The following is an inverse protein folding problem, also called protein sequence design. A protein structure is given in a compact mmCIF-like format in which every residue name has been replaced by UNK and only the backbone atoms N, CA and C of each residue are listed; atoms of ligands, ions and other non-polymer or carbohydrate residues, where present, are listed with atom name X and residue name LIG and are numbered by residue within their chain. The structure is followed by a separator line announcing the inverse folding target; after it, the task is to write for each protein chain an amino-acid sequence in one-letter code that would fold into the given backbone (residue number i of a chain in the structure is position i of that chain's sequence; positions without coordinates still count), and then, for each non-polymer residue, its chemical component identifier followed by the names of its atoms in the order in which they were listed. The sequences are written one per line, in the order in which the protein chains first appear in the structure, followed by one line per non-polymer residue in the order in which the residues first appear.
data_IF_843257870503
#
_entry.id   IF_843257870503
#
_cell.length_a   1.000
_cell.length_b   1.000
_cell.length_c   1.000
_cell.angle_alpha   90.00
_cell.angle_beta   90.00
_cell.angle_gamma   90.00
#
_symmetry.space_group_name_H-M   'P 1'
#
loop_
_entity.id
_entity.type
_entity.pdbx_description
1 polymer ?
#
# COMPACT_ATOMS: atom_id res chain seq x y z
N UNK A 1 10.23 -6.24 4.10
CA UNK A 1 9.66 -5.92 4.74
C UNK A 1 8.86 -6.36 6.28
N UNK A 2 9.39 -5.86 7.49
CA UNK A 2 8.16 -6.43 8.45
C UNK A 2 7.11 -5.39 8.65
N UNK A 3 5.94 -6.24 8.71
CA UNK A 3 4.79 -5.36 8.96
C UNK A 3 3.63 -6.57 9.43
N UNK A 4 2.18 -5.80 9.61
CA UNK A 4 1.10 -6.38 10.26
C UNK A 4 0.06 -6.09 9.08
N UNK A 5 -0.80 -6.93 8.84
CA UNK A 5 -2.33 -6.65 8.44
C UNK A 5 -3.05 -6.16 9.72
N UNK A 6 -3.66 -5.28 9.94
CA UNK A 6 -3.95 -5.37 11.67
C UNK A 6 -5.44 -5.74 11.53
N UNK A 7 -6.53 -5.46 12.08
CA UNK A 7 -7.62 -5.93 12.46
C UNK A 7 -8.69 -4.90 12.54
N UNK A 8 -8.11 -3.43 12.75
CA UNK A 8 -8.21 -2.74 13.77
C UNK A 8 -7.41 -1.78 12.68
N UNK A 9 -8.08 -0.83 11.88
CA UNK A 9 -7.56 0.33 10.51
C UNK A 9 -8.31 1.46 11.18
N UNK A 10 -7.68 2.13 12.06
CA UNK A 10 -7.47 3.65 12.87
C UNK A 10 -6.09 3.99 12.77
N UNK A 11 -5.87 5.35 12.19
CA UNK A 11 -4.95 6.08 12.69
C UNK A 11 -4.53 5.66 13.58
N UNK A 12 -4.86 6.17 15.44
CA UNK A 12 -4.04 5.98 16.64
C UNK A 12 -3.33 4.35 16.31
N UNK A 13 -4.33 3.04 16.14
CA UNK A 13 -3.96 1.71 16.22
C UNK A 13 -2.66 1.37 15.25
N UNK A 14 -2.90 1.80 14.07
CA UNK A 14 -1.55 2.09 13.19
C UNK A 14 -0.31 2.74 13.49
N UNK A 15 -0.45 3.97 13.47
CA UNK A 15 0.39 4.66 14.51
C UNK A 15 1.40 3.75 15.88
N UNK A 16 1.27 2.88 16.76
CA UNK A 16 1.09 2.53 17.85
C UNK A 16 1.87 1.09 16.99
N UNK A 17 1.12 0.59 16.02
CA UNK A 17 1.72 -0.44 15.51
C UNK A 17 3.04 -0.30 14.90
N UNK A 18 3.42 0.63 13.91
CA UNK A 18 4.42 0.92 13.16
C UNK A 18 5.45 1.39 14.52
N UNK A 19 5.21 2.27 15.37
CA UNK A 19 6.09 2.26 16.29
C UNK A 19 6.71 1.21 17.05
N UNK A 20 5.72 -0.23 17.38
CA UNK A 20 6.19 -1.21 18.09
C UNK A 20 6.81 -2.03 16.74
N UNK A 21 6.91 -2.28 15.55
CA UNK A 21 7.35 -2.37 14.56
C UNK A 21 8.70 -1.87 14.27
N UNK A 22 9.38 -0.43 14.09
CA UNK A 22 10.10 0.50 14.63
C UNK A 22 11.13 0.25 15.97
N UNK A 23 10.35 -0.04 16.90
CA UNK A 23 10.81 -0.20 18.40
C UNK A 23 11.74 -1.61 18.49
N UNK A 24 11.32 -2.59 17.28
CA UNK A 24 12.05 -3.97 17.07
C UNK A 24 13.41 -3.61 15.84
N UNK A 25 13.12 -2.93 14.71
CA UNK A 25 13.68 -2.57 13.76
C UNK A 25 14.93 -1.84 14.53
N UNK A 26 14.87 -0.79 15.17
CA UNK A 26 15.55 0.03 15.48
C UNK A 26 16.73 -0.45 16.78
N UNK A 27 15.90 -1.13 17.39
CA UNK A 27 16.59 -1.68 18.58
C UNK A 27 17.41 -3.15 18.37
N UNK A 28 17.35 -3.42 17.10
CA UNK A 28 18.14 -4.63 16.83
C UNK A 28 19.14 -4.06 14.88
N UNK A 29 18.72 -3.08 15.15
CA UNK A 29 19.48 -2.45 13.81
C UNK A 29 19.42 -3.42 12.37
N UNK A 30 17.89 -3.90 12.61
CA UNK A 30 17.70 -4.70 11.06
C UNK A 30 17.52 -3.81 9.96
N UNK A 31 17.89 -3.90 8.78
CA UNK A 31 18.03 -3.22 7.64
C UNK A 31 16.88 -3.72 7.08
N UNK A 32 15.83 -3.46 6.99
CA UNK A 32 15.13 -3.52 6.44
C UNK A 32 13.61 -2.19 6.81
N UNK A 33 12.74 -2.20 6.53
CA UNK A 33 11.29 -1.65 5.87
C UNK A 33 9.99 -2.13 6.69
N UNK A 34 9.64 -0.89 7.80
CA UNK A 34 8.22 -1.33 8.13
C UNK A 34 7.19 -0.85 7.61
N UNK A 35 5.93 -1.61 7.46
CA UNK A 35 4.80 -1.28 6.89
C UNK A 35 3.60 -1.85 7.68
N UNK A 36 2.48 -0.81 8.03
CA UNK A 36 1.27 -1.53 8.64
C UNK A 36 0.20 -1.86 7.06
N UNK A 37 -0.44 -2.83 6.76
CA UNK A 37 -1.13 -2.86 5.31
C UNK A 37 -2.75 -2.38 6.03
N UNK A 38 -2.73 -1.16 5.61
CA UNK A 38 -3.53 -0.48 6.10
C UNK A 38 -4.44 0.57 4.72
N UNK A 39 -5.64 0.86 4.55
CA UNK A 39 -6.00 1.66 3.45
C UNK A 39 -5.25 2.85 3.29
N UNK A 40 -4.90 3.59 2.43
CA UNK A 40 -3.47 4.77 2.41
C UNK A 40 -3.95 5.69 2.74
N UNK A 41 -5.27 6.01 2.93
CA UNK A 41 -5.67 7.34 3.69
C UNK A 41 -5.52 7.52 4.86
N UNK A 42 -5.63 6.10 5.93
CA UNK A 42 -5.04 5.87 7.79
C UNK A 42 -3.68 6.02 7.83
N UNK A 43 -2.76 5.29 6.41
CA UNK A 43 -1.26 5.57 6.68
C UNK A 43 -0.59 7.16 6.65
N UNK A 44 -1.18 7.76 5.47
CA UNK A 44 -1.34 9.09 5.11
C UNK A 44 -1.17 9.65 6.44
N UNK A 45 -2.61 9.91 6.99
CA UNK A 45 -3.03 10.79 8.27
C UNK A 45 -1.63 10.37 9.13
N UNK A 46 -1.93 9.02 9.25
CA UNK A 46 -0.37 8.48 10.74
C UNK A 46 1.03 9.10 10.33
N UNK A 47 1.11 8.77 9.09
CA UNK A 47 2.93 9.14 8.75
C UNK A 47 3.03 10.87 9.16
N UNK A 48 2.10 11.66 8.58
CA UNK A 48 1.40 12.79 8.66
C UNK A 48 1.66 13.15 10.35
N UNK A 49 1.16 12.78 10.91
CA UNK A 49 1.25 13.45 12.53
C UNK A 49 2.55 12.19 13.13
N UNK A 50 3.26 12.19 12.54
CA UNK A 50 4.96 11.76 12.56
C UNK A 50 4.85 10.27 12.89
N UNK A 51 3.92 9.45 12.76
CA UNK A 51 4.48 7.98 12.92
C UNK A 51 5.35 7.32 11.98
N UNK A 52 5.90 6.63 12.71
CA UNK A 52 7.34 6.05 12.06
C UNK A 52 7.02 5.07 10.35
N UNK A 53 6.80 5.68 9.09
CA UNK A 53 6.43 4.84 8.38
C UNK A 53 7.67 4.43 7.61
N UNK A 54 7.84 2.89 6.90
CA UNK A 54 8.40 3.18 5.84
C UNK A 54 7.95 2.36 4.77
N UNK A 55 7.06 1.50 4.01
CA UNK A 55 6.32 1.38 2.87
C UNK A 55 5.02 2.17 3.26
N UNK A 56 3.88 2.27 2.59
CA UNK A 56 2.79 2.79 2.23
C UNK A 56 2.12 1.53 1.13
N UNK A 57 1.68 0.97 1.74
CA UNK A 57 0.56 -0.66 1.72
C UNK A 57 -0.91 0.26 0.70
N UNK A 58 -1.70 -0.09 -0.65
CA UNK A 58 -2.70 -0.42 -1.11
C UNK A 58 -3.05 -1.46 -1.72
N UNK A 59 -4.22 -1.88 -1.78
CA UNK A 59 -4.84 -2.82 -2.53
C UNK A 59 -5.21 -2.16 -3.96
N UNK A 60 -4.79 -2.66 -4.89
CA UNK A 60 -5.35 -1.80 -6.48
C UNK A 60 -6.11 -3.00 -7.37
N UNK A 61 -6.82 -2.14 -8.42
CA UNK A 61 -7.36 -3.04 -9.18
C UNK A 61 -7.15 -2.21 -10.51
N UNK A 62 -7.43 -3.21 -11.95
CA UNK A 62 -6.74 -2.95 -12.58
C UNK A 62 -8.32 -2.24 -13.76
N UNK A 63 -8.95 -1.59 -13.17
CA UNK A 63 -10.03 -1.03 -13.31
C UNK A 63 -10.10 0.55 -12.36
N UNK A 64 -10.59 1.64 -12.77
CA UNK A 64 -11.27 2.42 -12.29
C UNK A 64 -12.21 2.65 -11.35
N UNK A 65 -13.36 1.55 -11.80
CA UNK A 65 -14.89 1.34 -11.49
C UNK A 65 -14.21 -0.09 -10.30
N UNK A 66 -13.22 -0.59 -10.52
CA UNK A 66 -12.56 -1.58 -9.22
C UNK A 66 -11.70 -1.21 -8.06
N UNK A 67 -11.25 0.53 -8.70
CA UNK A 67 -10.26 0.95 -7.43
C UNK A 67 -11.32 1.64 -6.74
N UNK A 68 -12.42 2.76 -7.10
CA UNK A 68 -13.64 2.95 -6.43
C UNK A 68 -14.18 2.20 -5.68
N UNK A 69 -14.00 0.77 -5.96
CA UNK A 69 -14.93 -0.14 -4.66
C UNK A 69 -13.65 -0.41 -3.63
N UNK A 70 -12.61 -0.34 -3.74
CA UNK A 70 -11.69 -0.41 -2.70
C UNK A 70 -11.60 0.99 -1.65
N UNK A 71 -12.84 2.07 -2.66
CA UNK A 71 -12.28 3.15 -2.17
C UNK A 71 -11.25 4.12 -2.20
N UNK A 72 -10.68 3.76 -3.56
CA UNK A 72 -8.92 4.51 -3.85
C UNK A 72 -9.09 5.21 -5.43
N UNK A 73 -8.76 6.31 -5.57
CA UNK A 73 -8.56 7.19 -6.61
C UNK A 73 -7.04 7.41 -6.52
N UNK A 74 -6.81 7.51 -7.93
CA UNK A 74 -5.50 7.86 -8.65
C UNK A 74 -4.60 8.93 -7.39
N UNK A 75 -5.01 10.39 -7.56
CA UNK A 75 -4.53 11.22 -6.37
C UNK A 75 -4.50 11.17 -4.98
N UNK A 76 -4.94 9.92 -4.52
CA UNK A 76 -4.44 9.08 -3.34
C UNK A 76 -3.13 8.59 -3.42
N UNK A 77 -3.36 7.73 -4.69
CA UNK A 77 -1.62 7.38 -4.70
C UNK A 77 -0.58 8.09 -5.26
N UNK A 78 -0.82 8.97 -6.22
CA UNK A 78 -0.03 10.38 -6.20
C UNK A 78 0.11 10.73 -4.93
N UNK A 79 -0.76 11.23 -3.93
CA UNK A 79 -0.40 11.89 -2.55
C UNK A 79 0.46 10.86 -1.80
N UNK A 80 0.23 9.21 -1.36
CA UNK A 80 0.91 8.33 -0.79
C UNK A 80 2.47 8.45 -1.26
N UNK A 81 2.97 8.67 -2.65
CA UNK A 81 4.12 8.55 -3.52
C UNK A 81 4.79 9.53 -3.07
N UNK A 82 4.20 10.87 -2.60
CA UNK A 82 4.55 11.97 -1.93
C UNK A 82 4.85 12.12 -0.62
N UNK A 83 4.24 11.65 0.00
CA UNK A 83 4.20 11.44 1.49
C UNK A 83 4.82 10.54 2.39
N UNK A 84 5.27 9.26 1.02
CA UNK A 84 6.28 8.12 1.22
C UNK A 84 7.97 8.88 1.23
N UNK A 85 7.77 9.84 0.09
CA UNK A 85 9.24 10.16 -0.27
C UNK A 85 9.66 11.17 1.00
N UNK A 86 8.33 11.92 1.41
CA UNK A 86 9.01 13.24 1.99
C UNK A 86 8.99 12.70 3.99
N UNK A 87 8.09 11.62 4.33
CA UNK A 87 8.57 11.34 5.45
C UNK A 87 8.99 10.20 5.70
N UNK A 88 9.01 9.11 4.62
CA UNK A 88 9.32 7.80 5.25
C UNK A 88 10.83 7.48 5.53
N UNK A 89 10.82 6.35 6.08
CA UNK A 89 12.80 5.67 6.33
C UNK A 89 12.68 5.14 5.09
N UNK A 90 12.65 5.65 4.02
CA UNK A 90 13.14 4.67 3.12
C UNK A 90 14.97 4.33 2.42
N UNK A 91 14.64 2.94 1.98
CA UNK A 91 16.08 2.61 1.99
C UNK A 91 16.67 2.90 0.52
N UNK A 92 15.30 3.56 -0.78
CA UNK A 92 15.91 4.35 -1.74
C UNK A 92 14.53 4.88 -2.30
N UNK A 93 14.26 5.07 -3.55
CA UNK A 93 13.56 6.27 -3.95
C UNK A 93 12.22 5.39 -3.83
N UNK A 94 12.15 3.68 -3.63
CA UNK A 94 10.77 3.81 -3.83
C UNK A 94 10.24 3.02 -2.39
N UNK A 95 9.18 3.47 -2.52
CA UNK A 95 8.09 3.51 -0.99
C UNK A 95 7.20 3.21 -1.08
N UNK A 96 6.20 2.99 -2.29
CA UNK A 96 4.33 2.29 -1.96
C UNK A 96 4.76 0.61 -2.05
N UNK A 97 3.97 0.12 -1.63
CA UNK A 97 3.76 -1.86 -1.40
C UNK A 97 2.58 -1.18 -2.33
N UNK A 98 2.23 -2.56 -3.32
CA UNK A 98 0.90 -2.82 -3.98
C UNK A 98 0.68 -4.19 -3.57
N UNK A 99 -0.66 -4.64 -3.44
CA UNK A 99 -1.56 -6.15 -3.63
C UNK A 99 -2.45 -5.67 -4.98
N UNK A 100 -2.10 -6.81 -5.70
CA UNK A 100 -3.15 -7.04 -6.75
C UNK A 100 -3.78 -8.24 -6.38
N UNK A 101 -4.43 -8.84 -7.31
CA UNK A 101 -5.49 -10.55 -7.42
C UNK A 101 -6.22 -10.30 -8.44
N UNK A 102 -6.53 -11.69 -8.92
CA UNK A 102 -6.94 -12.24 -10.29
C UNK A 102 -8.55 -11.66 -10.13
N UNK A 103 -9.33 -11.77 -8.84
CA UNK A 103 -10.51 -11.97 -8.44
C UNK A 103 -11.16 -10.41 -8.00
N UNK A 104 -10.57 -9.59 -7.77
CA UNK A 104 -10.61 -8.47 -7.25
C UNK A 104 -11.78 -7.46 -8.51
N UNK A 105 -11.29 -7.77 -9.43
CA UNK A 105 -12.23 -7.18 -10.59
C UNK A 105 -13.56 -7.82 -10.87
N UNK A 106 -13.09 -9.58 -10.92
CA UNK A 106 -14.57 -9.74 -11.22
C UNK A 106 -15.21 -9.68 -10.33
N UNK A 107 -14.68 -10.22 -8.62
CA UNK A 107 -15.78 -9.39 -7.60
C UNK A 107 -16.58 -8.11 -7.57
N UNK A 108 -15.98 -7.38 -7.96
CA UNK A 108 -16.61 -5.97 -8.29
C UNK A 108 -17.15 -5.50 -9.81
N UNK A 109 -17.43 -6.73 -9.83
CA UNK A 109 -18.34 -6.55 -11.54
C UNK A 109 -17.19 -5.43 -12.11
N UNK A 110 -16.05 -5.38 -12.82
CA UNK A 110 -15.23 -4.25 -13.10
C UNK A 110 -14.19 -5.03 -13.82
N UNK A 111 -14.38 -6.14 -14.36
CA UNK A 111 -13.27 -6.57 -15.16
C UNK A 111 -14.22 -6.38 -16.85
N UNK A 112 -15.37 -5.90 -17.07
CA UNK A 112 -15.90 -5.48 -18.69
C UNK A 112 -16.07 -6.49 -19.46
N UNK A 113 -16.16 -7.75 -19.10
CA UNK A 113 -15.41 -9.11 -20.16
C UNK A 113 -14.17 -9.42 -20.51
N UNK A 114 -13.17 -8.62 -19.92
CA UNK A 114 -11.56 -9.04 -19.69
C UNK A 114 -11.72 -10.49 -18.65
N UNK A 115 -10.54 -11.32 -19.10
CA UNK A 115 -10.43 -12.35 -18.10
C UNK A 115 -9.45 -12.03 -17.05
N UNK A 116 -9.20 -12.69 -16.17
CA UNK A 116 -8.22 -12.66 -15.15
C UNK A 116 -6.85 -12.35 -15.13
N UNK A 117 -6.20 -12.67 -16.18
CA UNK A 117 -4.86 -12.70 -16.35
C UNK A 117 -4.79 -11.32 -17.18
N UNK A 118 -5.61 -10.79 -18.20
CA UNK A 118 -5.74 -9.15 -18.35
C UNK A 118 -6.05 -8.28 -17.69
N UNK A 119 -6.86 -8.72 -16.52
CA UNK A 119 -7.03 -7.36 -15.56
C UNK A 119 -5.56 -7.44 -14.67
N UNK A 120 -5.08 -8.51 -14.54
CA UNK A 120 -4.01 -8.58 -13.59
C UNK A 120 -2.87 -8.07 -13.91
N UNK A 121 -2.71 -8.24 -15.47
CA UNK A 121 -1.69 -7.78 -16.22
C UNK A 121 -1.95 -5.51 -16.11
N UNK A 122 -2.79 -5.12 -16.32
CA UNK A 122 -3.86 -3.82 -15.78
C UNK A 122 -3.30 -3.70 -14.66
N UNK A 123 -3.41 -4.45 -13.68
CA UNK A 123 -3.03 -3.78 -12.28
C UNK A 123 -1.40 -3.28 -12.12
N UNK A 124 -0.44 -4.46 -13.19
CA UNK A 124 0.88 -3.87 -12.63
C UNK A 124 0.95 -3.42 -13.74
N UNK A 125 0.11 -2.72 -15.28
CA UNK A 125 0.30 -1.42 -15.62
C UNK A 125 0.29 0.17 -14.92
N UNK A 126 -0.94 0.03 -13.65
CA UNK A 126 -0.99 0.69 -13.33
C UNK A 126 0.15 0.64 -11.77
N UNK A 127 0.91 -0.50 -11.08
CA UNK A 127 1.54 -0.07 -10.51
C UNK A 127 2.89 0.43 -10.97
N UNK A 128 3.44 -0.31 -12.15
CA UNK A 128 4.09 1.08 -12.50
C UNK A 128 4.86 2.27 -12.71
N UNK A 129 3.63 2.77 -12.50
CA UNK A 129 3.52 3.88 -13.03
C UNK A 129 4.65 5.00 -11.90
N UNK A 130 3.95 4.18 -10.51
CA UNK A 130 4.49 4.63 -9.46
C UNK A 130 6.10 4.34 -8.90
N UNK A 131 6.76 3.12 -9.44
CA UNK A 131 8.00 2.83 -9.24
C UNK A 131 7.98 2.06 -8.02
N UNK A 132 6.98 1.18 -7.49
CA UNK A 132 6.58 0.60 -6.14
C UNK A 132 7.73 0.05 -5.52
N UNK A 133 8.11 0.24 -4.13
CA UNK A 133 9.38 -0.97 -3.31
C UNK A 133 8.86 -2.83 -3.45
N UNK A 134 7.43 -3.07 -3.90
CA UNK A 134 6.57 -4.62 -3.82
C UNK A 134 5.36 -4.36 -4.07
N UNK A 135 5.44 -5.14 -5.37
CA UNK A 135 3.90 -5.37 -6.13
C UNK A 135 3.96 -7.33 -5.87
N UNK A 136 2.94 -7.65 -4.89
CA UNK A 136 2.27 -8.64 -4.53
C UNK A 136 1.39 -9.24 -5.04
N UNK A 137 1.23 -10.48 -5.93
CA UNK A 137 0.29 -10.77 -6.15
C UNK A 137 -0.87 -11.97 -5.11
N UNK A 138 -2.29 -11.85 -5.22
CA UNK A 138 -2.74 -12.71 -4.47
C UNK A 138 -3.45 -14.02 -5.33
N UNK A 139 -3.22 -15.34 -5.42
CA UNK A 139 -3.76 -16.87 -6.16
C UNK A 139 -4.76 -17.54 -5.30
#
# INVERSE_FOLDING_TARGET
VIGVNPVTDDVENLSRVLDTIYGVIDKFNIPTQGCVLAHVTTQIEAIRRGAPGGLIFQSICGSEKGLKEFGVELAMLDEARAVGAEFNRIAGENCLYFETGQGSALSAGANFGADQVTMEARNYGLARHYDPFIVNTVV
#
